data_IF_556723636929
#
_entry.id   IF_556723636929
#
_cell.length_a   1.000
_cell.length_b   1.000
_cell.length_c   1.000
_cell.angle_alpha   90.00
_cell.angle_beta   90.00
_cell.angle_gamma   90.00
#
_symmetry.space_group_name_H-M   'P 1'
#
loop_
_entity.id
_entity.type
_entity.pdbx_description
1 polymer ?
2 non-polymer ?
3 non-polymer ?
4 water ?
#
# COMPACT_ATOMS: atom_id res chain seq x y z
N UNK A 3 3.77 -13.38 1.78
CA UNK A 3 4.95 -12.63 1.26
C UNK A 3 4.50 -11.18 1.09
N UNK A 4 4.90 -10.52 0.01
CA UNK A 4 4.46 -9.16 -0.23
C UNK A 4 3.00 -9.17 -0.67
N UNK A 5 2.26 -8.13 -0.28
CA UNK A 5 0.86 -7.97 -0.62
C UNK A 5 0.73 -6.71 -1.48
N UNK A 6 -0.09 -6.72 -2.51
CA UNK A 6 -0.28 -5.50 -3.27
C UNK A 6 -1.00 -4.45 -2.41
N UNK A 7 -0.72 -3.18 -2.69
CA UNK A 7 -1.39 -2.09 -1.99
C UNK A 7 -2.92 -2.23 -2.08
N UNK A 8 -3.42 -2.53 -3.28
CA UNK A 8 -4.86 -2.71 -3.47
C UNK A 8 -5.39 -3.83 -2.58
N UNK A 9 -4.74 -4.99 -2.60
CA UNK A 9 -5.25 -6.10 -1.77
C UNK A 9 -5.18 -5.78 -0.29
N UNK A 10 -4.12 -5.09 0.13
CA UNK A 10 -3.98 -4.71 1.52
C UNK A 10 -5.11 -3.79 1.94
N UNK A 11 -5.38 -2.78 1.12
CA UNK A 11 -6.44 -1.83 1.47
C UNK A 11 -7.79 -2.52 1.52
N UNK A 12 -8.02 -3.47 0.62
CA UNK A 12 -9.28 -4.21 0.63
C UNK A 12 -9.44 -5.02 1.91
N UNK A 13 -8.34 -5.63 2.36
CA UNK A 13 -8.33 -6.51 3.53
C UNK A 13 -8.43 -5.74 4.85
N UNK A 14 -7.64 -4.69 4.97
CA UNK A 14 -7.46 -3.99 6.25
C UNK A 14 -8.14 -2.65 6.34
N UNK A 15 -8.60 -2.13 5.21
CA UNK A 15 -9.34 -0.87 5.17
C UNK A 15 -8.46 0.33 4.89
N UNK A 16 -9.07 1.39 4.38
CA UNK A 16 -8.34 2.59 4.04
C UNK A 16 -7.67 3.29 5.23
N UNK A 17 -8.34 3.36 6.37
CA UNK A 17 -7.75 4.01 7.54
C UNK A 17 -6.47 3.32 7.98
N UNK A 18 -6.56 2.01 8.18
CA UNK A 18 -5.41 1.27 8.66
C UNK A 18 -4.25 1.32 7.64
N UNK A 19 -4.60 1.22 6.37
CA UNK A 19 -3.57 1.29 5.35
C UNK A 19 -2.85 2.64 5.40
N UNK A 20 -3.62 3.73 5.46
CA UNK A 20 -3.06 5.07 5.54
C UNK A 20 -2.16 5.24 6.76
N UNK A 21 -2.67 4.86 7.92
CA UNK A 21 -1.88 5.01 9.14
C UNK A 21 -0.63 4.11 9.15
N UNK A 22 -0.75 2.89 8.63
CA UNK A 22 0.40 2.00 8.57
C UNK A 22 1.48 2.53 7.63
N UNK A 23 1.08 3.25 6.59
CA UNK A 23 2.01 3.77 5.60
C UNK A 23 2.43 5.20 5.87
N UNK A 24 1.85 5.80 6.91
CA UNK A 24 2.18 7.18 7.27
C UNK A 24 1.72 8.26 6.33
N UNK A 25 0.64 8.00 5.61
CA UNK A 25 0.09 8.92 4.63
C UNK A 25 -1.40 9.13 4.88
N UNK A 26 -1.99 10.06 4.14
CA UNK A 26 -3.42 10.31 4.18
C UNK A 26 -4.15 9.28 3.32
N UNK A 27 -5.42 9.01 3.63
CA UNK A 27 -6.18 8.11 2.76
C UNK A 27 -6.13 8.50 1.28
N UNK A 28 -6.16 9.79 0.98
CA UNK A 28 -6.14 10.21 -0.41
C UNK A 28 -4.91 9.69 -1.14
N UNK A 29 -3.79 9.58 -0.43
CA UNK A 29 -2.56 9.07 -1.05
C UNK A 29 -2.69 7.60 -1.43
N UNK A 30 -3.30 6.81 -0.55
CA UNK A 30 -3.60 5.42 -0.84
C UNK A 30 -4.54 5.31 -2.05
N UNK A 31 -5.62 6.07 -2.00
CA UNK A 31 -6.64 6.00 -3.03
C UNK A 31 -6.04 6.36 -4.40
N UNK A 32 -5.27 7.45 -4.43
CA UNK A 32 -4.66 7.89 -5.67
C UNK A 32 -3.68 6.86 -6.23
N UNK A 33 -2.90 6.23 -5.36
CA UNK A 33 -1.90 5.25 -5.83
C UNK A 33 -2.54 3.98 -6.36
N UNK A 34 -3.64 3.59 -5.74
CA UNK A 34 -4.42 2.45 -6.25
C UNK A 34 -5.03 2.77 -7.61
N UNK A 35 -5.67 3.92 -7.73
CA UNK A 35 -6.23 4.30 -9.01
C UNK A 35 -5.17 4.42 -10.11
N UNK A 36 -4.00 4.93 -9.75
CA UNK A 36 -2.92 5.16 -10.73
C UNK A 36 -2.39 3.84 -11.27
N UNK A 37 -2.61 2.76 -10.54
CA UNK A 37 -2.10 1.45 -10.90
C UNK A 37 -0.60 1.32 -10.67
N UNK A 38 -0.10 2.10 -9.72
CA UNK A 38 1.29 1.99 -9.34
C UNK A 38 1.56 0.60 -8.73
N UNK A 39 2.75 0.07 -8.97
CA UNK A 39 3.10 -1.25 -8.51
C UNK A 39 3.75 -1.11 -7.13
N UNK A 40 2.90 -1.18 -6.11
CA UNK A 40 3.29 -0.96 -4.72
C UNK A 40 3.01 -2.23 -3.94
N UNK A 41 4.01 -2.65 -3.18
CA UNK A 41 3.99 -3.92 -2.48
C UNK A 41 4.30 -3.71 -1.02
N UNK A 42 3.50 -4.34 -0.17
CA UNK A 42 3.57 -4.15 1.26
C UNK A 42 4.04 -5.43 1.94
N UNK A 43 5.01 -5.28 2.84
CA UNK A 43 5.50 -6.36 3.68
C UNK A 43 5.03 -6.10 5.10
N UNK A 44 4.27 -7.04 5.66
CA UNK A 44 3.84 -6.96 7.06
C UNK A 44 4.96 -7.47 7.94
N UNK A 45 5.54 -6.59 8.75
CA UNK A 45 6.61 -6.97 9.66
C UNK A 45 6.05 -7.52 10.96
N UNK A 46 6.83 -8.35 11.63
CA UNK A 46 6.41 -9.00 12.88
C UNK A 46 5.95 -8.02 13.95
N UNK A 47 6.61 -6.86 14.03
CA UNK A 47 6.27 -5.86 15.02
C UNK A 47 5.05 -5.00 14.68
N UNK A 48 4.37 -5.35 13.59
CA UNK A 48 3.16 -4.67 13.16
C UNK A 48 3.40 -3.52 12.20
N UNK A 49 4.64 -3.06 12.09
CA UNK A 49 4.98 -2.09 11.08
C UNK A 49 4.83 -2.72 9.70
N UNK A 50 4.57 -1.86 8.71
CA UNK A 50 4.33 -2.31 7.33
C UNK A 50 5.28 -1.53 6.43
N UNK A 51 6.01 -2.26 5.59
CA UNK A 51 7.02 -1.67 4.70
C UNK A 51 6.48 -1.68 3.28
N UNK A 52 6.24 -0.48 2.74
CA UNK A 52 5.74 -0.33 1.39
C UNK A 52 6.84 0.13 0.44
N UNK A 53 6.90 -0.50 -0.71
CA UNK A 53 7.84 -0.09 -1.75
C UNK A 53 7.18 -0.12 -3.12
N UNK A 54 7.73 0.66 -4.02
CA UNK A 54 7.21 0.79 -5.35
C UNK A 54 8.26 0.27 -6.30
N UNK A 55 7.80 -0.45 -7.32
CA UNK A 55 8.62 -0.87 -8.45
C UNK A 55 8.08 -0.10 -9.65
N UNK A 56 8.97 0.61 -10.34
CA UNK A 56 8.55 1.40 -11.48
C UNK A 56 9.65 1.42 -12.55
N UNK A 57 9.28 1.59 -13.82
CA UNK A 57 10.29 1.78 -14.83
C UNK A 57 11.22 2.97 -14.55
N UNK A 58 12.45 2.86 -15.01
CA UNK A 58 13.41 3.96 -14.97
C UNK A 58 13.79 4.29 -16.42
N UNK A 59 13.73 5.58 -16.82
CA UNK A 59 13.37 6.74 -16.01
C UNK A 59 11.88 6.86 -15.79
N UNK A 60 11.54 7.71 -14.83
CA UNK A 60 10.15 7.97 -14.50
C UNK A 60 9.43 8.69 -15.63
X LIG B 1 4.27 9.71 -3.82
X LIG B 1 5.05 8.51 -3.75
X LIG B 1 4.92 10.64 -4.75
X LIG B 1 2.92 9.45 -4.28
X LIG B 1 4.20 10.31 -2.50
X LIG C 1 8.88 -0.89 17.62
X LIG C 1 7.94 -1.79 16.95
X LIG C 1 7.10 -1.12 15.87
X LIG C 1 7.03 0.32 15.93
X LIG C 1 7.77 1.10 16.90
X LIG C 1 8.16 0.29 18.11
#
# INVERSE_FOLDING_TARGET
MEQRITLKDYAMRFGQTKTAKDLGVYPSSINQAIHAGRKIFLTINADGSVYAEEVKPFPSNKKTTA
SO4 S O1 O2 O3 O4
EPE N1 C2 C3 N4 C5 C6
#
